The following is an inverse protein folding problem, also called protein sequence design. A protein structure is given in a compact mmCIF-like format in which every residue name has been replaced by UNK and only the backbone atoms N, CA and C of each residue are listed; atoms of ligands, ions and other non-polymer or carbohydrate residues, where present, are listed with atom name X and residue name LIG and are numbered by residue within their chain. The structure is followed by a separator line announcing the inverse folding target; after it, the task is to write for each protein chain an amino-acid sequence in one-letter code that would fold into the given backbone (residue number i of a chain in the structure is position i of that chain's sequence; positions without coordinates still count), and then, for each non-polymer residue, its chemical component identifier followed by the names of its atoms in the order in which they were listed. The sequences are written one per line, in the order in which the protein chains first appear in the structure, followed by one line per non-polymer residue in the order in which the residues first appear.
data_IF_718987076533
#
_entry.id   IF_718987076533
#
_cell.length_a   1.000
_cell.length_b   1.000
_cell.length_c   1.000
_cell.angle_alpha   90.00
_cell.angle_beta   90.00
_cell.angle_gamma   90.00
#
_symmetry.space_group_name_H-M   'P 1'
#
loop_
_entity.id
_entity.type
_entity.pdbx_description
1 polymer ?
#
# COMPACT_ATOMS: atom_id res chain seq x y z
N UNK A 1 4.36 -1.55 -4.29
CA UNK A 1 3.37 -0.27 -3.04
C UNK A 1 2.09 -0.43 -4.08
N UNK A 2 0.79 -0.40 -2.79
CA UNK A 2 -0.14 -0.67 -2.98
C UNK A 2 -1.13 1.12 -2.40
N UNK A 3 -1.23 1.85 -3.60
CA UNK A 3 -1.78 2.75 -3.29
C UNK A 3 -3.64 3.05 -3.44
N UNK A 4 -3.81 4.32 -3.11
CA UNK A 4 -5.28 4.69 -3.68
C UNK A 4 -5.22 6.55 -3.48
N UNK A 5 -6.18 7.23 -4.89
CA UNK A 5 -6.14 8.20 -5.13
C UNK A 5 -7.14 8.93 -4.20
N UNK A 6 -7.82 8.06 -3.28
CA UNK A 6 -9.34 9.05 -2.24
C UNK A 6 -8.90 7.30 -0.86
N UNK A 7 -9.22 7.93 0.00
CA UNK A 7 -9.75 7.24 1.64
C UNK A 7 -10.76 6.20 1.15
N UNK A 8 -10.50 5.28 1.87
CA UNK A 8 -11.70 3.99 1.94
C UNK A 8 -11.90 3.15 0.98
N UNK A 9 -10.83 3.19 -0.43
CA UNK A 9 -11.09 1.83 -0.91
C UNK A 9 -11.00 0.73 -1.11
N UNK A 10 -10.46 0.44 0.41
CA UNK A 10 -9.76 -0.40 0.68
C UNK A 10 -8.22 -1.14 0.55
N UNK A 11 -8.04 -0.20 0.20
CA UNK A 11 -6.44 -0.64 0.04
C UNK A 11 -5.69 -0.90 1.13
N UNK A 12 -5.54 -0.81 2.42
CA UNK A 12 -4.73 -1.54 3.39
C UNK A 12 -5.30 -3.14 3.12
N UNK A 13 -6.67 -3.35 3.35
CA UNK A 13 -7.17 -4.61 3.68
C UNK A 13 -6.87 -5.51 1.94
N UNK A 14 -6.62 -4.78 0.93
CA UNK A 14 -5.74 -5.46 0.18
C UNK A 14 -4.72 -6.15 0.19
N UNK A 15 -3.83 -4.89 0.39
CA UNK A 15 -2.43 -4.66 1.05
C UNK A 15 -1.96 -6.21 1.98
N UNK A 16 -2.95 -6.21 2.97
CA UNK A 16 -2.47 -7.36 3.93
C UNK A 16 -2.75 -8.31 2.74
N UNK A 17 -4.03 -8.86 2.74
CA UNK A 17 -4.97 -9.92 1.97
C UNK A 17 -3.70 -10.30 0.81
N UNK A 18 -2.90 -9.55 0.43
CA UNK A 18 -2.11 -9.60 -0.85
C UNK A 18 -0.56 -10.39 -0.35
N UNK A 19 -0.33 -10.02 0.81
CA UNK A 19 0.66 -10.24 1.83
C UNK A 19 0.56 -11.49 2.35
N UNK A 20 -0.68 -11.89 2.72
CA UNK A 20 -0.99 -13.34 3.36
C UNK A 20 -1.19 -14.40 2.17
N UNK A 21 -1.81 -13.74 1.10
CA UNK A 21 -1.52 -15.04 0.03
C UNK A 21 -0.27 -15.35 -0.51
N UNK A 22 0.68 -14.11 -0.49
CA UNK A 22 1.85 -14.43 -1.09
C UNK A 22 2.80 -15.32 0.07
N UNK A 23 2.40 -15.04 1.70
CA UNK A 23 3.19 -15.67 2.85
C UNK A 23 2.97 -17.52 2.79
N UNK A 24 1.33 -17.16 2.51
CA UNK A 24 0.57 -18.76 2.23
C UNK A 24 1.12 -19.95 1.18
N UNK A 25 1.56 -19.15 0.19
CA UNK A 25 3.14 -19.47 -0.84
C UNK A 25 4.62 -19.70 -0.71
N UNK A 26 4.38 -19.53 0.43
CA UNK A 26 6.27 -19.58 1.13
C UNK A 26 7.09 -18.43 0.96
N UNK A 27 6.27 -17.78 0.24
CA UNK A 27 7.74 -16.28 -0.28
C UNK A 27 7.63 -15.50 1.58
N UNK A 28 8.97 -15.16 1.12
CA UNK A 28 9.24 -14.39 2.81
C UNK A 28 8.45 -12.83 2.24
N UNK A 29 7.62 -12.55 3.04
CA UNK A 29 7.09 -11.27 2.68
C UNK A 29 7.12 -10.58 3.96
N UNK A 30 6.95 -8.59 3.52
CA UNK A 30 7.04 -8.14 4.96
C UNK A 30 5.96 -6.78 3.99
N UNK A 31 5.34 -6.41 5.01
CA UNK A 31 4.23 -5.29 5.30
C UNK A 31 4.78 -4.02 5.63
N UNK A 32 4.60 -3.35 5.30
CA UNK A 32 5.14 -1.84 5.49
C UNK A 32 3.73 -1.03 5.83
N UNK A 33 3.80 -0.47 6.91
CA UNK A 33 2.58 0.90 7.02
C UNK A 33 3.37 2.03 6.60
N UNK A 34 3.19 2.78 5.85
CA UNK A 34 3.60 4.06 5.68
C UNK A 34 2.36 5.55 5.69
N UNK A 35 1.19 5.17 6.21
CA UNK A 35 0.16 5.70 6.65
C UNK A 35 0.63 6.56 7.90
N UNK A 36 1.05 7.07 8.05
CA UNK A 36 2.10 7.41 9.10
C UNK A 36 0.99 8.56 10.09
N UNK A 37 0.36 8.01 11.35
CA UNK A 37 -0.30 8.70 11.76
C UNK A 37 -1.73 8.13 12.03
N UNK A 38 -1.92 7.56 11.16
CA UNK A 38 -3.48 6.83 10.90
C UNK A 38 -3.06 5.29 10.13
N UNK A 39 -2.32 4.69 10.55
CA UNK A 39 -2.01 3.16 9.91
C UNK A 39 -2.99 2.51 10.94
N UNK A 40 -3.00 1.08 9.90
CA UNK A 40 -4.01 0.24 10.99
C UNK A 40 -3.34 -1.55 10.46
N UNK A 41 -2.56 -1.34 9.42
CA UNK A 41 -2.42 -2.87 8.93
C UNK A 41 -1.42 -3.18 10.72
N UNK A 42 -1.45 -3.05 11.25
CA UNK A 42 -1.16 -3.92 13.10
C UNK A 42 -2.23 -3.99 13.55
N UNK A 43 -3.38 -3.81 13.33
CA UNK A 43 -5.11 -3.94 13.13
C UNK A 43 -5.68 -5.03 12.87
N UNK A 44 -5.14 -4.90 11.81
CA UNK A 44 -5.95 -5.88 10.58
C UNK A 44 -5.24 -6.73 10.77
N UNK A 45 -4.21 -7.41 11.23
CA UNK A 45 -3.61 -8.48 11.58
C UNK A 45 -3.29 -8.94 12.86
N UNK A 46 -3.63 -8.31 14.16
CA UNK A 46 -4.26 -8.14 15.29
C UNK A 46 -2.88 -8.47 15.97
N UNK A 47 -1.65 -7.57 15.69
CA UNK A 47 -0.58 -7.45 15.91
C UNK A 47 -0.04 -6.32 16.38
N UNK A 48 -0.95 -5.26 17.12
CA UNK A 48 -1.14 -3.91 17.91
C UNK A 48 -0.39 -4.34 19.24
N UNK A 49 -0.69 -5.22 19.66
CA UNK A 49 -0.30 -5.39 21.33
C UNK A 49 1.78 -5.89 20.99
N UNK A 50 1.97 -6.15 20.22
CA UNK A 50 3.45 -6.66 19.57
C UNK A 50 4.22 -5.44 19.04
N UNK A 51 3.71 -4.04 19.13
CA UNK A 51 4.58 -2.90 18.27
C UNK A 51 5.46 -2.29 19.62
N UNK A 52 6.45 -2.51 19.35
CA UNK A 52 7.20 -2.22 20.21
C UNK A 52 8.36 -0.99 19.37
N UNK A 53 9.15 -1.13 17.92
CA UNK A 53 9.52 -0.04 17.05
C UNK A 53 8.29 -0.23 15.76
N UNK A 54 8.48 1.08 15.15
CA UNK A 54 7.93 1.30 13.78
C UNK A 54 8.60 1.72 12.84
N UNK A 55 8.01 2.07 11.62
CA UNK A 55 9.01 2.11 10.45
C UNK A 55 10.10 3.23 10.21
N UNK A 56 9.26 4.41 11.13
CA UNK A 56 10.04 5.76 11.51
C UNK A 56 11.64 5.33 12.39
N UNK A 57 11.54 4.65 13.26
CA UNK A 57 12.72 4.12 14.31
C UNK A 57 13.22 3.44 13.32
N UNK A 58 12.86 2.66 12.90
CA UNK A 58 14.05 1.39 11.63
C UNK A 58 14.69 2.78 10.56
N UNK A 59 13.75 3.47 9.96
CA UNK A 59 14.29 4.50 8.97
C UNK A 59 15.72 5.06 9.77
N UNK A 60 15.52 5.47 10.53
CA UNK A 60 16.03 6.93 11.48
C UNK A 60 17.05 5.98 12.35
N UNK A 61 17.07 4.67 12.46
CA UNK A 61 18.34 3.59 13.30
C UNK A 61 18.29 4.00 14.22
N UNK A 62 17.20 4.52 15.07
CA UNK A 62 16.62 4.42 16.22
C UNK A 62 16.46 2.36 16.90
N UNK A 63 16.48 1.87 16.25
CA UNK A 63 16.69 0.62 16.42
C UNK A 63 17.08 -0.58 15.32
N UNK A 64 17.51 -1.63 15.66
CA UNK A 64 17.71 -2.65 14.52
C UNK A 64 16.73 -3.16 13.66
N UNK A 65 16.74 -3.06 12.24
CA UNK A 65 15.43 -3.57 11.53
C UNK A 65 14.90 -5.04 12.25
N UNK A 66 15.44 -5.83 12.65
CA UNK A 66 14.78 -7.06 13.23
C UNK A 66 13.75 -6.64 14.21
N UNK A 67 14.13 -5.39 15.26
CA UNK A 67 13.68 -5.21 16.30
C UNK A 67 12.36 -4.52 15.99
N UNK A 68 12.29 -4.05 14.28
CA UNK A 68 11.28 -3.23 14.08
C UNK A 68 9.76 -4.06 13.34
N UNK A 69 10.68 -4.91 12.77
CA UNK A 69 9.94 -6.24 12.51
C UNK A 69 9.35 -7.62 13.16
N UNK A 70 7.90 -7.41 13.07
CA UNK A 70 6.93 -7.82 13.93
C UNK A 70 6.07 -9.33 12.67
N UNK A 71 7.00 -10.82 13.18
CA UNK A 71 5.90 -11.64 12.81
C UNK A 71 4.75 -11.77 12.76
N UNK A 72 4.08 -12.26 11.86
CA UNK A 72 2.81 -12.93 12.04
C UNK A 72 2.46 -14.50 12.60
N UNK A 73 1.59 -14.47 13.95
CA UNK A 73 1.26 -16.03 14.10
C UNK A 73 1.03 -17.19 13.21
N UNK A 74 0.32 -16.55 12.00
CA UNK A 74 -0.58 -17.42 11.62
C UNK A 74 -0.02 -17.83 9.99
N UNK A 75 1.14 -16.89 9.72
CA UNK A 75 1.98 -17.05 8.53
C UNK A 75 3.40 -17.19 8.78
N UNK A 76 4.12 -17.98 8.99
CA UNK A 76 5.73 -17.82 8.95
C UNK A 76 6.32 -17.31 8.49
N UNK A 77 6.34 -16.90 6.88
CA UNK A 77 6.84 -16.28 6.38
C UNK A 77 6.38 -14.44 5.92
N UNK A 78 5.23 -14.09 7.04
CA UNK A 78 4.65 -12.51 6.94
C UNK A 78 5.38 -11.86 7.78
N UNK A 79 5.62 -10.62 7.94
CA UNK A 79 6.24 -9.77 8.74
C UNK A 79 5.44 -8.29 8.25
N UNK A 80 5.20 -7.56 9.63
CA UNK A 80 5.18 -6.19 10.29
C UNK A 80 6.12 -5.17 9.89
N UNK A 81 6.00 -4.37 9.29
CA UNK A 81 6.17 -3.11 10.09
C UNK A 81 5.18 -2.18 10.45
N UNK A 82 4.95 -1.45 11.47
CA UNK A 82 4.05 -0.64 11.82
C UNK A 82 4.04 0.64 11.47
N UNK A 83 3.35 1.57 11.38
CA UNK A 83 3.12 2.90 10.94
C UNK A 83 3.77 3.51 12.34
N UNK A 84 4.04 4.73 12.41
CA UNK A 84 4.40 5.38 13.78
C UNK A 84 3.08 5.97 14.46
N UNK A 85 2.26 6.31 16.19
CA UNK A 85 1.29 6.16 15.85
C UNK A 85 0.97 7.45 15.97
N UNK A 86 1.92 8.58 15.48
CA UNK A 86 2.00 10.17 15.79
C UNK A 86 2.67 10.66 14.29
N UNK A 87 2.09 11.07 13.49
CA UNK A 87 2.90 11.89 12.32
C UNK A 87 3.98 12.87 12.95
N UNK A 88 5.33 12.24 13.01
CA UNK A 88 6.68 12.33 13.62
C UNK A 88 7.08 13.64 12.37
N UNK A 89 7.01 14.91 12.30
CA UNK A 89 7.38 15.74 11.43
C UNK A 89 8.57 15.58 10.90
N UNK A 90 8.45 15.55 9.60
CA UNK A 90 9.19 15.47 8.91
C UNK A 90 11.12 15.29 8.49
N UNK A 91 11.31 14.30 9.31
CA UNK A 91 12.99 13.81 9.21
C UNK A 91 12.95 12.19 8.51
N UNK A 92 12.26 11.96 8.38
CA UNK A 92 12.20 10.70 7.11
C UNK A 92 12.32 11.10 5.56
N UNK A 93 13.71 10.85 5.58
CA UNK A 93 14.39 11.57 3.85
C UNK A 93 14.20 10.36 2.98
N UNK A 94 14.30 10.40 1.80
CA UNK A 94 14.34 9.28 0.63
C UNK A 94 15.19 8.72 0.81
N UNK A 95 16.39 9.13 1.65
CA UNK A 95 17.69 8.28 1.22
C UNK A 95 17.97 7.27 2.40
N UNK A 96 17.19 7.70 3.87
CA UNK A 96 16.83 6.93 4.78
C UNK A 96 15.79 5.57 4.86
N UNK A 97 14.68 5.80 3.66
CA UNK A 97 13.52 4.70 3.01
C UNK A 97 14.95 4.00 2.29
N UNK A 98 15.60 4.38 1.02
CA UNK A 98 15.74 3.54 0.02
C UNK A 98 17.08 2.78 0.83
N UNK A 99 17.75 3.14 2.16
CA UNK A 99 18.90 2.54 2.80
C UNK A 99 18.26 1.50 3.62
N UNK A 100 16.76 1.52 4.31
CA UNK A 100 16.10 0.49 4.82
C UNK A 100 15.55 -0.33 3.91
N UNK A 101 15.14 0.02 2.67
CA UNK A 101 14.38 -0.55 1.51
C UNK A 101 15.41 -1.74 0.85
N UNK A 102 16.66 -1.45 0.84
CA UNK A 102 18.31 -2.08 0.24
C UNK A 102 18.26 -3.36 1.64
N UNK A 103 18.16 -3.24 2.75
CA UNK A 103 18.61 -3.64 3.66
C UNK A 103 17.27 -5.38 3.86
N UNK A 104 16.17 -4.69 3.48
CA UNK A 104 14.64 -5.44 3.45
C UNK A 104 14.95 -6.48 1.78
N UNK A 105 15.27 -5.67 1.05
CA UNK A 105 15.28 -6.25 -0.33
C UNK A 105 16.33 -7.98 -0.18
N UNK A 106 17.01 -7.83 0.62
CA UNK A 106 18.27 -9.02 1.10
C UNK A 106 17.42 -10.15 1.82
N UNK A 107 16.36 -9.33 2.55
CA UNK A 107 15.95 -11.01 3.36
C UNK A 107 14.26 -11.06 3.37
N UNK A 108 13.54 -10.59 2.40
CA UNK A 108 12.43 -10.55 1.72
C UNK A 108 12.29 -10.48 0.46
N UNK A 109 10.93 -11.85 -0.49
CA UNK A 109 11.34 -11.73 -1.71
C UNK A 109 9.93 -10.97 -2.27
N UNK A 110 9.15 -10.30 -1.26
CA UNK A 110 8.09 -9.27 -1.19
C UNK A 110 8.37 -8.42 -0.68
N UNK A 111 8.35 -6.55 -0.83
CA UNK A 111 8.27 -6.10 0.15
C UNK A 111 7.19 -5.00 -0.37
N UNK A 112 5.97 -5.11 0.79
CA UNK A 112 4.89 -4.53 0.13
C UNK A 112 4.47 -3.42 0.88
N UNK A 113 4.22 -2.32 0.08
CA UNK A 113 4.11 -0.90 0.99
C UNK A 113 2.62 -0.18 0.60
N UNK A 114 2.22 -0.45 2.24
CA UNK A 114 0.94 0.59 1.92
C UNK A 114 1.04 2.10 2.27
N UNK A 115 0.72 2.36 1.02
CA UNK A 115 0.61 3.81 1.48
C UNK A 115 -0.18 4.89 2.17
N UNK A 116 0.19 5.98 2.35
CA UNK A 116 -1.34 7.22 2.65
C UNK A 116 -2.09 6.90 1.47
N UNK A 117 -3.49 7.53 2.10
CA UNK A 117 -4.51 7.94 0.85
C UNK A 117 -4.51 9.05 0.49
N UNK A 118 -4.58 9.54 -1.05
CA UNK A 118 -4.36 10.99 -2.02
C UNK A 118 -2.54 10.85 -2.71
N UNK A 119 -2.45 11.69 -3.05
CA UNK A 119 -1.79 12.49 -4.22
C UNK A 119 -0.60 13.27 -3.38
N UNK A 120 -0.55 13.30 -2.53
CA UNK A 120 0.89 14.28 -1.15
C UNK A 120 1.58 13.40 -1.52
N UNK A 121 3.02 14.60 -0.81
CA UNK A 121 4.27 14.60 -0.53
C UNK A 121 4.70 12.64 0.10
N UNK A 122 3.91 12.48 0.99
CA UNK A 122 3.85 11.32 2.04
C UNK A 122 3.52 9.67 1.09
N UNK A 123 2.38 10.33 0.35
CA UNK A 123 2.64 9.03 -0.57
C UNK A 123 3.62 8.88 -2.11
N UNK A 124 4.13 9.84 -2.29
CA UNK A 124 5.30 10.00 -3.05
C UNK A 124 5.89 9.50 -2.13
N UNK A 125 6.47 9.91 -1.06
CA UNK A 125 7.79 9.33 -0.49
C UNK A 125 7.90 7.84 -0.10
N UNK A 126 6.09 7.23 -0.12
CA UNK A 126 6.05 5.66 0.33
C UNK A 126 6.73 5.18 -0.96
N UNK A 127 6.38 5.57 -2.11
CA UNK A 127 6.65 5.03 -3.52
C UNK A 127 8.31 5.26 -4.02
N UNK A 128 8.74 5.64 -2.59
CA UNK A 128 10.35 6.04 -2.97
C UNK A 128 10.95 4.51 -3.39
N UNK A 129 11.55 3.97 -4.61
CA UNK A 129 12.28 2.74 -4.81
C UNK A 129 11.34 1.18 -5.04
N UNK A 130 9.72 1.69 -5.17
CA UNK A 130 8.94 0.92 -6.09
C UNK A 130 9.26 0.56 -6.84
N UNK A 131 9.38 -1.11 -7.37
CA UNK A 131 9.55 -1.20 -8.92
C UNK A 131 7.78 -1.30 -9.28
N UNK A 132 7.04 -1.66 -8.51
CA UNK A 132 5.47 -1.53 -9.16
C UNK A 132 4.78 -0.96 -8.07
N UNK A 133 3.37 -0.62 -8.69
CA UNK A 133 2.74 0.17 -8.10
C UNK A 133 0.73 -0.56 -8.83
N UNK A 134 0.22 -1.15 -7.33
CA UNK A 134 -0.92 -1.13 -7.63
C UNK A 134 -1.77 -0.18 -6.68
N UNK A 135 -2.87 0.66 -7.44
CA UNK A 135 -3.54 1.56 -7.46
C UNK A 135 -4.86 0.82 -7.17
N UNK A 136 -5.32 0.85 -5.92
CA UNK A 136 -7.14 0.66 -5.59
C UNK A 136 -7.54 1.48 -5.35
N UNK A 137 -8.96 1.09 -6.27
CA UNK A 137 -10.27 2.40 -7.20
C UNK A 137 -11.46 1.38 -6.58
N UNK A 138 -12.52 2.43 -6.24
CA UNK A 138 -13.76 1.73 -6.03
C UNK A 138 -14.67 2.84 -7.64
N UNK A 139 -15.91 1.77 -7.82
CA UNK A 139 -16.44 2.15 -8.93
C UNK A 139 -17.32 3.61 -8.86
N UNK A 140 -16.70 4.31 -8.40
CA UNK A 140 -17.27 5.68 -8.66
C UNK A 140 -16.31 6.83 -9.24
N UNK A 141 -16.96 7.90 -9.83
CA UNK A 141 -16.01 9.33 -10.44
C UNK A 141 -15.09 9.96 -9.78
N UNK A 142 -15.38 10.15 -8.26
CA UNK A 142 -14.04 10.82 -8.03
C UNK A 142 -12.87 9.81 -7.43
N UNK A 143 -13.27 8.49 -7.23
CA UNK A 143 -11.89 7.72 -6.45
C UNK A 143 -11.36 7.24 -7.91
N UNK A 144 -12.03 6.98 -8.96
CA UNK A 144 -11.18 6.65 -10.53
C UNK A 144 -10.37 7.70 -11.13
N UNK A 145 -11.07 9.02 -10.49
CA UNK A 145 -10.18 10.60 -11.45
C UNK A 145 -9.50 10.48 -10.21
N UNK A 146 -8.78 10.13 -8.93
CA UNK A 146 -7.93 10.51 -7.84
C UNK A 146 -7.07 9.64 -8.34
N UNK A 147 -7.84 8.13 -8.95
CA UNK A 147 -6.98 6.52 -8.92
C UNK A 147 -5.87 7.23 -10.21
N UNK A 148 -6.33 8.05 -11.07
CA UNK A 148 -5.62 8.74 -12.54
C UNK A 148 -4.57 9.47 -12.40
N UNK A 149 -4.88 10.76 -11.56
CA UNK A 149 -3.88 11.39 -10.95
C UNK A 149 -2.90 11.02 -10.20
N UNK A 150 -3.17 9.88 -9.22
CA UNK A 150 -2.15 9.20 -8.37
C UNK A 150 -1.17 8.35 -10.07
N UNK A 151 -1.52 7.70 -10.40
CA UNK A 151 -0.97 7.15 -11.55
C UNK A 151 0.18 8.25 -12.55
N UNK A 152 -0.92 9.01 -12.67
CA UNK A 152 0.52 10.20 -13.44
C UNK A 152 1.29 10.41 -12.66
N UNK A 153 1.53 10.48 -11.48
CA UNK A 153 2.18 11.36 -10.62
C UNK A 153 3.51 9.87 -10.15
N UNK A 154 2.94 8.73 -10.07
CA UNK A 154 3.59 7.46 -9.80
C UNK A 154 4.53 7.71 -11.14
N UNK A 155 4.01 7.47 -12.26
CA UNK A 155 4.93 7.13 -13.79
C UNK A 155 5.88 8.78 -13.48
N UNK A 156 5.78 10.11 -13.48
CA UNK A 156 6.80 10.53 -13.14
C UNK A 156 7.68 10.66 -12.25
N UNK A 157 7.22 9.81 -11.03
CA UNK A 157 8.10 9.37 -10.19
C UNK A 157 9.17 8.21 -10.72
N UNK A 158 8.94 7.54 -11.84
CA UNK A 158 9.62 6.40 -12.50
C UNK A 158 9.13 5.04 -12.62
N UNK A 159 8.21 4.71 -11.78
CA UNK A 159 7.57 3.73 -11.44
C UNK A 159 6.49 3.54 -12.93
N UNK A 160 7.57 2.90 -14.02
CA UNK A 160 6.55 1.92 -14.94
C UNK A 160 5.55 1.27 -14.97
N UNK A 161 5.43 0.35 -14.25
CA UNK A 161 4.83 -1.33 -13.56
C UNK A 161 3.59 -0.59 -12.93
N UNK A 162 2.49 0.05 -13.54
CA UNK A 162 1.40 0.23 -12.67
C UNK A 162 0.09 -0.64 -13.49
N UNK A 163 -0.64 -0.48 -12.26
CA UNK A 163 -1.77 -1.31 -12.47
C UNK A 163 -3.00 -1.17 -11.11
N UNK A 164 -4.48 -0.98 -11.78
CA UNK A 164 -5.56 -1.24 -11.48
C UNK A 164 -6.19 -2.22 -10.60
N UNK A 165 -6.72 -1.98 -9.69
CA UNK A 165 -7.68 -2.90 -8.94
C UNK A 165 -8.92 -2.12 -8.71
N UNK A 166 -10.06 -2.74 -8.99
CA UNK A 166 -11.37 -2.02 -8.90
C UNK A 166 -11.72 -2.74 -7.89
N UNK A 167 -12.13 -2.05 -6.58
CA UNK A 167 -12.49 -3.11 -5.14
C UNK A 167 -14.04 -2.29 -5.01
N UNK A 168 -14.51 -3.15 -4.20
CA UNK A 168 -16.40 -2.90 -3.45
C UNK A 168 -16.98 -3.08 -4.88
N UNK A 169 -16.87 -3.33 -6.03
CA UNK A 169 -18.26 -3.47 -6.93
C UNK A 169 -19.12 -4.44 -6.45
N UNK A 170 -20.35 -3.98 -6.84
CA UNK A 170 -21.73 -4.67 -6.20
C UNK A 170 -22.46 -4.89 -7.77
N UNK A 171 -23.06 -5.51 -7.75
CA UNK A 171 -23.88 -6.05 -9.01
C UNK A 171 -24.98 -5.06 -9.40
N UNK A 172 -25.41 -4.45 -8.79
CA UNK A 172 -26.80 -3.29 -8.71
C UNK A 172 -25.83 -2.41 -9.03
N UNK A 173 -24.49 -2.18 -9.32
CA UNK A 173 -23.85 -0.49 -9.65
C UNK A 173 -23.65 -0.45 -10.64
N UNK A 174 -23.72 -1.52 -11.90
CA UNK A 174 -23.12 -1.27 -13.10
C UNK A 174 -24.25 -0.87 -14.38
N UNK A 175 -25.81 -0.20 -13.11
CA UNK A 175 -26.98 -0.02 -14.22
C UNK A 175 -27.25 1.39 -13.65
N UNK A 176 -26.30 1.61 -12.52
CA UNK A 176 -26.73 2.62 -11.68
C UNK A 176 -26.51 4.23 -11.95
N UNK A 177 -27.69 5.20 -12.25
CA UNK A 177 -27.10 6.34 -13.01
C UNK A 177 -25.89 6.76 -11.61
N UNK A 178 -24.85 7.89 -12.20
CA UNK A 178 -23.73 8.07 -11.26
C UNK A 178 -22.74 7.64 -11.13
N UNK A 179 -23.05 6.45 -11.62
CA UNK A 179 -21.77 5.17 -11.72
C UNK A 179 -21.00 5.39 -12.37
N UNK A 180 -19.51 5.04 -13.21
CA UNK A 180 -19.45 4.55 -14.11
C UNK A 180 -19.33 2.94 -14.28
N UNK A 181 -19.73 3.16 -15.84
CA UNK A 181 -19.45 1.25 -16.28
C UNK A 181 -18.02 1.25 -16.25
N UNK A 182 -18.11 -0.21 -16.56
CA UNK A 182 -16.47 -0.96 -16.74
C UNK A 182 -15.77 -0.06 -18.17
N UNK A 183 -16.47 -0.17 -18.99
CA UNK A 183 -16.32 1.05 -20.36
C UNK A 183 -16.34 2.11 -20.53
N UNK A 184 -16.27 2.75 -19.30
CA UNK A 184 -16.07 4.26 -18.85
C UNK A 184 -15.07 3.99 -17.80
N UNK A 185 -14.95 3.13 -16.67
CA UNK A 185 -13.71 3.39 -15.98
C UNK A 185 -12.13 2.99 -16.98
N UNK A 186 -11.90 2.20 -17.63
CA UNK A 186 -11.56 1.88 -18.73
C UNK A 186 -11.03 3.00 -20.18
N UNK A 187 -11.80 3.99 -20.26
CA UNK A 187 -11.54 4.84 -20.52
C UNK A 187 -10.89 6.41 -19.78
N UNK A 188 -11.05 6.35 -18.61
CA UNK A 188 -10.62 7.21 -17.59
C UNK A 188 -9.14 6.84 -17.20
N UNK A 189 -9.09 5.55 -17.52
CA UNK A 189 -7.41 5.18 -16.46
C UNK A 189 -6.86 4.94 -17.74
N UNK A 190 -5.15 5.23 -17.37
CA UNK A 190 -3.90 4.90 -18.16
C UNK A 190 -3.29 3.58 -18.12
N UNK A 191 -3.73 2.72 -16.63
CA UNK A 191 -2.65 1.83 -16.36
C UNK A 191 -3.53 0.43 -16.69
N UNK A 192 -3.11 -0.57 -16.56
CA UNK A 192 -4.06 -1.99 -16.74
C UNK A 192 -4.96 -1.97 -15.89
N UNK A 193 -5.79 -2.53 -15.51
CA UNK A 193 -6.83 -3.28 -14.55
C UNK A 193 -6.52 -4.76 -14.47
N UNK A 194 -6.32 -4.72 -13.30
CA UNK A 194 -5.62 -6.58 -12.80
C UNK A 194 -6.60 -7.33 -12.61
N UNK A 195 -7.51 -6.69 -11.56
CA UNK A 195 -8.87 -7.34 -10.66
C UNK A 195 -9.57 -6.50 -10.60
N UNK A 196 -11.32 -7.05 -10.58
CA UNK A 196 -11.80 -6.58 -9.80
C UNK A 196 -12.40 -7.55 -8.31
N UNK A 197 -12.69 -6.68 -7.84
CA UNK A 197 -12.78 -7.76 -6.09
C UNK A 197 -14.68 -7.13 -5.81
N UNK A 198 -15.47 -7.92 -5.80
CA UNK A 198 -16.54 -7.97 -5.28
C UNK A 198 -16.79 -7.10 -3.77
N UNK A 199 -18.34 -6.74 -3.36
CA UNK A 199 -18.55 -6.06 -2.59
C UNK A 199 -18.72 -7.36 -1.61
#
# INVERSE_FOLDING_TARGET
LVASGKGGTGKSVFAVNMGAVLADKGYRVVLIDMDMGQGNLDLYLGLHNKVVYNVYDAAMGMCRMKQALIRDGRYDCLYLMAAPPHTNDGNVTPERLTAMYEDLKEKFDYIIIDAPAGVENNTMLAATQADRAVIVATPDYASVRGADVLDMKLREAGIDERYYVINKVKAQMMDAEGIPSFGEIGMLIRSKVIGVIPY
#
